data_IF_056073116710
#
_entry.id   IF_056073116710
#
_cell.length_a   1.000
_cell.length_b   1.000
_cell.length_c   1.000
_cell.angle_alpha   90.00
_cell.angle_beta   90.00
_cell.angle_gamma   90.00
#
_symmetry.space_group_name_H-M   'P 1'
#
loop_
_entity.id
_entity.type
_entity.pdbx_description
1 polymer ?
#
# COMPACT_ATOMS: atom_id res chain seq x y z
N UNK A 1 47.51 -78.83 -30.90
CA UNK A 1 47.61 -78.35 -29.69
C UNK A 1 47.68 -77.13 -29.19
N UNK A 2 46.69 -77.04 -28.29
CA UNK A 2 46.92 -75.79 -26.96
C UNK A 2 46.40 -74.12 -28.00
N UNK A 3 45.98 -73.71 -26.67
CA UNK A 3 44.43 -73.87 -25.90
C UNK A 3 44.09 -72.13 -25.80
N UNK A 4 42.71 -71.63 -25.72
CA UNK A 4 41.89 -70.86 -25.04
C UNK A 4 42.51 -69.59 -25.04
N UNK A 5 41.83 -68.43 -25.14
CA UNK A 5 41.74 -67.89 -23.94
C UNK A 5 40.31 -66.73 -24.74
N UNK A 6 39.69 -66.94 -23.52
CA UNK A 6 38.36 -65.99 -23.62
C UNK A 6 38.78 -64.03 -23.14
N UNK A 7 38.90 -62.92 -23.71
CA UNK A 7 38.95 -62.29 -23.22
C UNK A 7 37.15 -61.26 -22.93
N UNK A 8 37.13 -61.99 -21.40
CA UNK A 8 36.03 -61.19 -20.85
C UNK A 8 36.34 -59.53 -20.63
N UNK A 9 35.47 -58.46 -21.19
CA UNK A 9 35.57 -57.25 -20.32
C UNK A 9 35.11 -56.92 -18.70
N UNK A 10 36.65 -56.70 -18.52
CA UNK A 10 36.04 -55.98 -16.85
C UNK A 10 37.28 -54.57 -16.31
N UNK A 11 36.84 -54.08 -15.38
CA UNK A 11 36.98 -53.09 -15.23
C UNK A 11 38.28 -52.12 -15.31
N UNK A 12 37.87 -50.53 -15.04
CA UNK A 12 38.70 -50.01 -13.98
C UNK A 12 38.38 -48.72 -13.40
N UNK A 13 38.64 -48.62 -11.91
CA UNK A 13 38.90 -48.24 -10.57
C UNK A 13 38.91 -46.59 -10.57
N UNK A 14 38.24 -45.98 -9.36
CA UNK A 14 38.62 -45.66 -7.94
C UNK A 14 40.17 -44.32 -8.03
N UNK A 15 39.48 -43.44 -7.60
CA UNK A 15 40.77 -41.94 -6.85
C UNK A 15 41.27 -41.20 -8.05
N UNK A 16 41.30 -39.66 -7.57
CA UNK A 16 41.04 -38.98 -6.80
C UNK A 16 41.57 -37.66 -7.45
N UNK A 17 40.93 -36.56 -7.09
CA UNK A 17 41.18 -34.79 -7.27
C UNK A 17 42.35 -34.41 -8.11
N UNK A 18 41.99 -33.32 -8.37
CA UNK A 18 42.78 -32.06 -8.77
C UNK A 18 41.45 -31.20 -8.57
N UNK A 19 41.71 -29.85 -7.37
CA UNK A 19 41.18 -28.79 -7.67
C UNK A 19 41.67 -28.24 -9.32
N UNK A 20 40.60 -26.39 -8.96
CA UNK A 20 41.87 -25.50 -9.71
C UNK A 20 41.02 -25.54 -11.24
N UNK A 21 40.48 -24.94 -12.18
CA UNK A 21 40.30 -23.28 -11.81
C UNK A 21 39.14 -22.96 -12.82
N UNK A 22 38.12 -22.42 -12.46
CA UNK A 22 37.08 -21.45 -13.17
C UNK A 22 36.61 -20.98 -12.14
N UNK A 23 37.31 -20.34 -11.26
CA UNK A 23 36.77 -18.61 -10.53
C UNK A 23 36.87 -17.42 -11.42
N UNK A 24 35.98 -17.54 -12.14
CA UNK A 24 36.09 -15.85 -12.38
C UNK A 24 34.74 -15.55 -11.14
N UNK A 25 34.83 -14.54 -10.29
CA UNK A 25 34.38 -13.94 -9.40
C UNK A 25 33.26 -12.97 -10.02
N UNK A 26 31.69 -13.41 -9.99
CA UNK A 26 30.75 -12.29 -10.21
C UNK A 26 31.02 -10.62 -9.97
N UNK A 27 31.24 -9.13 -10.23
CA UNK A 27 31.55 -8.25 -9.64
C UNK A 27 31.41 -8.40 -8.09
N UNK A 28 31.86 -8.19 -7.61
CA UNK A 28 31.47 -7.81 -5.88
C UNK A 28 30.26 -7.24 -5.74
N UNK A 29 29.28 -7.65 -5.20
CA UNK A 29 27.91 -6.94 -5.10
C UNK A 29 28.36 -5.74 -3.58
N UNK A 30 28.48 -4.78 -4.19
CA UNK A 30 28.02 -3.24 -3.28
C UNK A 30 27.36 -3.92 -2.23
N UNK A 31 28.19 -3.77 -1.16
CA UNK A 31 27.22 -3.76 0.03
C UNK A 31 25.91 -3.58 0.17
N UNK A 32 24.87 -4.01 1.08
CA UNK A 32 23.32 -4.09 1.15
C UNK A 32 23.18 -2.79 1.74
N UNK A 33 22.79 -2.21 0.85
CA UNK A 33 22.31 -0.73 0.79
C UNK A 33 21.11 -1.19 1.72
N UNK A 34 21.49 -0.70 3.64
CA UNK A 34 20.40 -1.04 4.25
C UNK A 34 19.29 0.23 3.94
N UNK A 35 18.15 -0.28 3.95
CA UNK A 35 16.93 0.89 4.23
C UNK A 35 17.07 1.78 5.00
N UNK A 36 16.99 3.09 4.18
CA UNK A 36 16.84 4.54 4.64
C UNK A 36 15.61 5.15 4.93
N UNK A 37 15.34 5.97 6.22
CA UNK A 37 13.74 6.26 6.60
C UNK A 37 14.41 7.68 6.62
N UNK A 38 13.79 8.86 5.70
CA UNK A 38 13.19 10.09 6.07
C UNK A 38 12.29 10.79 6.18
N UNK A 39 12.47 11.31 7.83
CA UNK A 39 10.94 11.89 8.11
C UNK A 39 10.80 13.73 7.35
N UNK A 40 9.43 13.52 7.20
CA UNK A 40 9.11 14.55 6.45
C UNK A 40 8.16 14.99 7.71
N UNK A 41 8.10 16.61 7.35
CA UNK A 41 7.07 17.24 8.61
C UNK A 41 5.97 17.24 7.73
N UNK A 42 4.71 16.65 8.39
CA UNK A 42 3.41 17.12 7.53
C UNK A 42 2.88 18.47 7.17
N UNK A 43 3.36 19.59 6.90
CA UNK A 43 2.93 20.93 6.51
C UNK A 43 3.26 21.79 5.03
N UNK A 44 2.98 22.88 4.80
CA UNK A 44 3.26 23.31 3.51
C UNK A 44 4.26 22.98 2.76
N UNK A 45 5.60 22.78 3.71
CA UNK A 45 6.82 22.59 2.57
C UNK A 45 6.37 20.98 2.51
N UNK A 46 5.70 20.11 2.93
CA UNK A 46 6.47 18.49 2.69
C UNK A 46 6.74 18.19 1.56
N UNK A 47 5.71 19.02 0.38
CA UNK A 47 6.33 18.89 -1.35
C UNK A 47 7.32 19.13 -1.37
N UNK A 48 8.15 20.29 -0.89
CA UNK A 48 9.35 20.76 -1.23
C UNK A 48 10.63 19.66 -0.59
N UNK A 49 10.18 20.05 0.55
CA UNK A 49 10.97 18.60 1.23
C UNK A 49 11.58 17.25 0.81
N UNK A 50 10.34 16.69 0.36
CA UNK A 50 10.29 15.74 -0.56
C UNK A 50 10.93 15.77 -1.81
N UNK A 51 10.65 16.41 -2.56
CA UNK A 51 11.35 16.74 -3.91
C UNK A 51 12.67 16.67 -3.63
N UNK A 52 13.33 18.04 -2.59
CA UNK A 52 14.42 18.03 -2.52
C UNK A 52 15.69 16.62 -1.97
N UNK A 53 14.52 15.88 -1.52
CA UNK A 53 15.28 14.62 -0.83
C UNK A 53 15.58 13.89 -1.85
N UNK A 54 14.46 13.32 -3.24
CA UNK A 54 14.45 12.41 -4.08
C UNK A 54 15.37 13.00 -5.25
N UNK A 55 15.37 14.59 -5.22
CA UNK A 55 16.65 14.94 -5.89
C UNK A 55 17.95 14.78 -5.94
N UNK A 56 18.67 15.09 -4.33
CA UNK A 56 19.60 14.35 -3.57
C UNK A 56 19.63 13.05 -3.76
N UNK A 57 18.79 11.80 -3.59
CA UNK A 57 18.76 10.58 -3.69
C UNK A 57 19.25 10.51 -5.21
N UNK A 58 18.39 11.07 -6.09
CA UNK A 58 18.87 10.93 -8.05
C UNK A 58 20.76 11.41 -7.97
N UNK A 59 20.99 12.42 -7.63
CA UNK A 59 22.18 12.97 -7.92
C UNK A 59 23.26 11.62 -7.23
N UNK A 60 22.78 11.39 -5.45
CA UNK A 60 24.15 10.49 -5.52
C UNK A 60 23.90 8.88 -5.78
N UNK A 61 22.81 8.39 -6.95
CA UNK A 61 23.01 7.63 -7.40
C UNK A 61 23.64 7.26 -8.96
N UNK A 62 23.19 9.21 -8.97
CA UNK A 62 23.33 9.01 -11.03
C UNK A 62 22.19 8.12 -11.46
N UNK A 63 21.09 7.55 -10.94
CA UNK A 63 20.11 7.01 -11.65
C UNK A 63 18.49 7.51 -11.36
N UNK A 64 18.12 7.36 -12.06
CA UNK A 64 16.44 7.88 -12.41
C UNK A 64 15.72 7.30 -10.97
N UNK A 65 15.27 8.21 -10.10
CA UNK A 65 14.51 6.79 -9.16
C UNK A 65 13.15 6.56 -9.38
N UNK A 66 12.50 5.55 -9.25
CA UNK A 66 11.12 5.27 -9.13
C UNK A 66 10.52 5.75 -7.71
N UNK A 67 9.61 6.32 -8.04
CA UNK A 67 9.13 6.81 -6.49
C UNK A 67 7.23 6.26 -6.62
N UNK A 68 7.38 5.52 -5.89
CA UNK A 68 5.98 5.28 -5.03
C UNK A 68 4.95 5.53 -3.91
N UNK A 69 4.21 6.32 -4.35
CA UNK A 69 2.74 7.15 -3.61
C UNK A 69 1.78 6.18 -3.51
N UNK A 70 1.27 6.14 -1.88
CA UNK A 70 -0.11 4.82 -1.96
C UNK A 70 -1.48 4.99 -2.39
N UNK A 71 -1.49 6.30 -3.06
CA UNK A 71 -2.41 6.82 -3.73
C UNK A 71 -2.11 7.58 -4.89
N UNK A 72 -3.17 7.88 -5.84
CA UNK A 72 -2.72 8.37 -7.12
C UNK A 72 -3.11 10.63 -7.06
N UNK A 73 -3.65 10.37 -6.00
CA UNK A 73 -3.88 11.89 -5.22
C UNK A 73 -2.90 12.95 -5.73
N UNK A 74 -1.95 12.84 -4.93
CA UNK A 74 -0.79 13.75 -4.48
C UNK A 74 0.66 13.69 -6.11
N UNK A 75 0.34 12.85 -6.74
CA UNK A 75 1.24 12.29 -7.89
C UNK A 75 1.44 13.72 -8.78
N UNK A 76 0.34 14.61 -9.07
CA UNK A 76 0.50 15.66 -10.15
C UNK A 76 1.74 16.72 -9.17
N UNK A 77 1.04 16.72 -7.52
CA UNK A 77 1.28 17.72 -6.85
C UNK A 77 2.88 17.67 -6.94
N UNK A 78 3.40 15.96 -6.45
CA UNK A 78 4.55 15.81 -6.30
C UNK A 78 5.46 15.80 -7.57
N UNK A 79 5.46 16.01 -8.71
CA UNK A 79 5.78 16.28 -9.92
C UNK A 79 5.95 17.65 -10.27
N UNK A 80 5.01 18.58 -9.99
CA UNK A 80 4.98 19.99 -9.73
C UNK A 80 6.42 20.55 -8.96
N UNK A 81 6.61 19.98 -7.70
CA UNK A 81 7.01 20.09 -6.78
C UNK A 81 8.89 19.17 -7.13
N UNK A 82 8.69 18.37 -7.75
CA UNK A 82 10.15 17.99 -8.57
C UNK A 82 10.83 18.60 -9.55
N UNK A 83 9.89 19.48 -10.51
CA UNK A 83 9.98 20.21 -11.56
C UNK A 83 10.13 21.39 -10.88
N UNK A 84 9.83 22.15 -9.93
CA UNK A 84 10.31 23.39 -9.69
C UNK A 84 11.48 23.22 -8.71
N UNK A 85 12.14 22.17 -8.63
CA UNK A 85 13.45 21.90 -7.15
C UNK A 85 14.03 20.80 -8.31
N UNK A 86 14.55 20.99 -9.76
CA UNK A 86 15.00 20.37 -10.59
C UNK A 86 16.24 20.48 -10.48
N UNK A 87 16.55 21.64 -10.47
CA UNK A 87 17.85 22.31 -10.32
C UNK A 87 18.95 22.53 -11.78
N UNK A 88 19.96 22.15 -12.17
CA UNK A 88 20.71 22.14 -13.36
C UNK A 88 21.06 20.96 -13.63
N UNK A 89 19.97 19.78 -12.87
CA UNK A 89 19.93 18.70 -13.30
C UNK A 89 19.73 17.97 -14.78
N UNK A 90 20.35 17.31 -15.40
CA UNK A 90 20.46 16.85 -16.80
C UNK A 90 19.61 15.58 -16.74
N UNK A 91 19.02 15.18 -15.22
CA UNK A 91 18.32 13.63 -15.58
C UNK A 91 16.98 14.05 -15.79
N UNK A 92 16.63 12.79 -16.52
CA UNK A 92 14.85 12.99 -16.39
C UNK A 92 14.13 13.23 -15.27
N UNK A 93 13.12 13.41 -15.53
CA UNK A 93 12.50 13.81 -13.48
C UNK A 93 12.41 12.34 -13.25
N UNK A 94 12.47 12.10 -11.92
CA UNK A 94 11.79 10.89 -11.01
C UNK A 94 10.55 10.26 -12.02
N UNK A 95 10.69 8.81 -11.79
CA UNK A 95 9.21 8.35 -12.30
C UNK A 95 8.33 8.08 -10.98
N UNK A 96 7.53 8.93 -10.95
CA UNK A 96 6.47 9.04 -10.34
C UNK A 96 4.87 8.23 -10.68
N UNK A 97 4.21 7.20 -9.32
CA UNK A 97 3.49 6.17 -9.36
C UNK A 97 2.44 6.61 -8.40
N UNK A 98 1.30 6.41 -8.62
CA UNK A 98 0.62 5.54 -7.85
C UNK A 98 0.70 4.00 -6.93
N UNK A 99 0.76 3.04 -6.52
CA UNK A 99 0.84 1.99 -5.90
C UNK A 99 0.10 1.29 -6.85
N UNK A 100 -0.96 1.86 -6.99
CA UNK A 100 -2.15 1.05 -8.27
C UNK A 100 -1.90 0.94 -9.22
N UNK A 101 -1.34 2.02 -9.87
CA UNK A 101 -1.08 2.24 -10.94
C UNK A 101 0.13 1.07 -11.98
N UNK A 102 1.56 1.52 -10.26
CA UNK A 102 2.39 0.70 -10.83
C UNK A 102 2.79 -0.78 -10.80
N UNK A 103 1.47 -1.10 -9.96
CA UNK A 103 0.97 -2.42 -9.98
C UNK A 103 0.22 -3.10 -10.72
N UNK A 104 -0.50 -2.36 -11.51
CA UNK A 104 -0.81 -2.60 -12.90
C UNK A 104 0.00 -2.83 -14.09
N UNK A 105 1.34 -2.47 -13.76
CA UNK A 105 2.86 -2.59 -14.88
C UNK A 105 2.93 -3.64 -14.64
N UNK A 106 3.24 -4.56 -13.56
CA UNK A 106 3.78 -5.39 -13.32
C UNK A 106 4.00 -6.31 -13.92
N UNK A 107 5.39 -6.85 -14.50
CA UNK A 107 5.94 -7.54 -15.65
C UNK A 107 4.99 -8.96 -16.10
N UNK A 108 4.68 -9.53 -17.24
CA UNK A 108 3.93 -10.06 -17.78
C UNK A 108 4.29 -11.95 -17.24
N UNK A 109 4.96 -11.95 -16.13
CA UNK A 109 5.21 -13.35 -15.77
C UNK A 109 4.51 -14.08 -14.54
N UNK A 110 3.14 -13.31 -14.36
CA UNK A 110 2.13 -13.65 -14.06
C UNK A 110 0.74 -13.79 -14.29
N UNK A 111 0.48 -13.24 -16.05
CA UNK A 111 -0.91 -13.25 -16.39
C UNK A 111 -2.10 -12.76 -15.25
N UNK A 112 -1.62 -11.57 -14.53
CA UNK A 112 -2.92 -11.89 -13.36
C UNK A 112 -4.39 -11.25 -13.95
N UNK A 113 -5.23 -12.13 -13.88
CA UNK A 113 -6.37 -11.52 -14.55
C UNK A 113 -7.11 -10.15 -13.39
N UNK A 114 -8.06 -9.24 -14.12
CA UNK A 114 -8.68 -8.15 -13.45
C UNK A 114 -9.06 -8.47 -12.28
N UNK A 115 -8.47 -7.45 -10.95
CA UNK A 115 -9.13 -7.87 -9.72
C UNK A 115 -10.57 -7.22 -9.76
N UNK A 116 -11.34 -7.91 -8.44
CA UNK A 116 -12.70 -8.09 -8.56
C UNK A 116 -12.98 -6.69 -7.55
N UNK A 117 -13.79 -5.91 -7.98
CA UNK A 117 -14.05 -4.28 -7.15
C UNK A 117 -15.02 -5.01 -5.63
N UNK A 118 -14.12 -4.07 -5.24
CA UNK A 118 -14.25 -4.42 -3.36
C UNK A 118 -16.66 -4.48 -3.83
N UNK A 119 -17.27 -4.06 -4.26
CA UNK A 119 -18.69 -3.86 -4.73
C UNK A 119 -19.01 -5.73 -5.29
N UNK A 120 -18.87 -5.95 -6.56
CA UNK A 120 -18.64 -6.78 -6.72
C UNK A 120 -18.54 -8.02 -5.61
N UNK A 121 -17.26 -8.10 -4.77
CA UNK A 121 -17.37 -9.23 -3.70
C UNK A 121 -18.08 -9.06 -2.54
N UNK A 122 -18.82 -7.99 -2.44
CA UNK A 122 -19.80 -7.43 -1.49
C UNK A 122 -21.25 -8.23 -2.24
N UNK A 123 -21.89 -7.81 -3.59
CA UNK A 123 -22.73 -8.23 -4.18
C UNK A 123 -22.61 -10.33 -4.39
N UNK A 124 -21.78 -10.53 -4.39
CA UNK A 124 -21.28 -12.05 -4.62
C UNK A 124 -21.48 -12.19 -3.12
N UNK A 125 -21.01 -12.34 -2.02
CA UNK A 125 -20.90 -12.88 -0.50
C UNK A 125 -22.49 -12.30 -0.27
N UNK A 126 -23.46 -11.33 -0.79
CA UNK A 126 -24.52 -10.78 0.01
C UNK A 126 -25.40 -11.60 -1.16
N UNK A 127 -25.82 -12.19 -1.80
CA UNK A 127 -26.07 -13.73 -2.95
C UNK A 127 -26.03 -15.06 -2.18
N UNK A 128 -24.52 -15.04 -1.83
CA UNK A 128 -24.20 -16.30 -1.23
C UNK A 128 -25.07 -16.29 0.03
N UNK A 129 -24.75 -15.11 0.74
CA UNK A 129 -25.77 -15.39 1.95
C UNK A 129 -27.37 -15.91 1.62
N UNK A 130 -28.08 -14.95 0.61
CA UNK A 130 -29.45 -15.51 0.52
C UNK A 130 -29.69 -16.89 -0.13
N UNK A 131 -28.66 -17.54 -0.49
CA UNK A 131 -29.03 -19.23 -0.90
C UNK A 131 -28.56 -19.99 0.17
N UNK A 132 -27.93 -19.47 1.11
CA UNK A 132 -27.18 -20.72 2.74
C UNK A 132 -28.79 -20.47 3.80
N UNK A 133 -29.64 -21.75 3.81
CA UNK A 133 -30.70 -20.81 4.64
C UNK A 133 -30.44 -20.82 6.17
N UNK A 134 -28.96 -21.31 6.60
CA UNK A 134 -28.85 -21.33 8.01
C UNK A 134 -28.17 -19.98 7.87
N UNK A 135 -27.63 -19.41 7.52
CA UNK A 135 -27.14 -17.94 7.44
C UNK A 135 -28.10 -17.05 6.87
N UNK A 136 -29.24 -17.56 6.33
CA UNK A 136 -29.94 -16.81 5.82
C UNK A 136 -30.98 -16.57 7.60
N UNK A 137 -31.15 -17.62 8.20
CA UNK A 137 -31.79 -17.23 9.48
C UNK A 137 -31.36 -16.59 10.82
N UNK A 138 -29.78 -16.45 10.55
CA UNK A 138 -29.02 -15.80 11.55
C UNK A 138 -29.59 -14.22 11.00
N UNK A 139 -29.66 -13.82 9.61
CA UNK A 139 -29.69 -12.45 9.65
C UNK A 139 -31.09 -11.86 9.10
N UNK A 140 -32.08 -12.98 9.46
CA UNK A 140 -33.49 -12.14 8.96
C UNK A 140 -34.16 -11.32 10.49
N UNK A 141 -33.07 -11.06 11.18
CA UNK A 141 -33.55 -10.07 12.24
C UNK A 141 -32.91 -8.51 12.02
N UNK A 142 -32.00 -8.20 10.63
CA UNK A 142 -31.58 -7.06 10.80
C UNK A 142 -32.32 -6.64 9.25
N UNK A 143 -33.14 -7.04 8.30
CA UNK A 143 -33.56 -6.01 7.22
C UNK A 143 -32.62 -6.37 5.90
N UNK A 144 -33.14 -5.35 5.22
CA UNK A 144 -32.01 -5.93 3.95
C UNK A 144 -30.65 -5.03 4.27
N UNK A 145 -30.50 -3.98 4.37
CA UNK A 145 -29.46 -2.73 5.24
C UNK A 145 -28.93 -3.72 5.99
N UNK A 146 -28.93 -4.21 7.01
CA UNK A 146 -27.93 -4.74 7.90
C UNK A 146 -27.35 -6.44 7.16
N UNK A 147 -28.04 -7.01 6.02
CA UNK A 147 -27.54 -8.09 5.27
C UNK A 147 -26.32 -7.71 4.09
N UNK A 148 -26.13 -5.98 4.06
CA UNK A 148 -24.88 -5.57 3.36
C UNK A 148 -23.93 -5.06 4.42
N UNK A 149 -24.55 -4.80 5.05
CA UNK A 149 -23.46 -4.00 6.01
C UNK A 149 -22.86 -5.29 6.45
N UNK A 150 -23.10 -6.48 6.96
CA UNK A 150 -22.70 -7.64 7.04
C UNK A 150 -22.12 -8.56 5.91
N UNK A 151 -22.22 -8.30 4.81
CA UNK A 151 -21.70 -8.41 3.82
C UNK A 151 -20.16 -7.99 3.15
N UNK A 152 -20.54 -6.76 3.96
CA UNK A 152 -19.09 -5.35 3.54
C UNK A 152 -18.44 -5.95 4.69
N UNK A 153 -18.94 -6.82 5.85
CA UNK A 153 -17.42 -6.67 6.85
C UNK A 153 -17.36 -8.06 6.69
N UNK A 154 -17.68 -9.09 6.45
CA UNK A 154 -16.99 -10.36 5.58
C UNK A 154 -16.09 -10.10 5.04
N UNK A 155 -16.46 -9.35 3.47
CA UNK A 155 -15.49 -9.30 3.02
C UNK A 155 -14.08 -8.36 3.38
N UNK A 156 -14.19 -7.33 4.39
CA UNK A 156 -13.24 -6.60 5.27
C UNK A 156 -12.27 -7.72 6.11
N UNK A 157 -12.99 -8.56 6.78
CA UNK A 157 -12.89 -10.03 7.78
C UNK A 157 -11.53 -10.69 6.51
N UNK A 158 -11.95 -11.22 5.48
CA UNK A 158 -11.78 -11.62 4.62
C UNK A 158 -10.43 -11.20 4.08
N UNK A 159 -10.45 -9.67 3.46
CA UNK A 159 -9.07 -8.88 3.15
C UNK A 159 -8.15 -9.16 4.63
N UNK A 160 -8.47 -8.81 5.88
CA UNK A 160 -7.54 -9.11 6.83
C UNK A 160 -6.94 -10.11 6.65
N UNK A 161 -7.66 -11.32 7.01
CA UNK A 161 -7.01 -12.58 7.03
C UNK A 161 -5.87 -12.91 5.05
N UNK A 162 -5.86 -12.17 4.31
CA UNK A 162 -5.59 -12.38 3.36
C UNK A 162 -4.76 -11.44 3.29
N UNK A 163 -4.33 -10.52 3.30
CA UNK A 163 -2.80 -9.34 4.23
C UNK A 163 -2.19 -9.86 4.92
N UNK A 164 -2.80 -10.95 6.18
CA UNK A 164 -2.10 -11.38 7.29
C UNK A 164 -0.94 -12.79 6.64
N UNK A 165 -1.58 -13.25 6.20
CA UNK A 165 -1.48 -14.50 5.80
C UNK A 165 -0.48 -14.40 4.26
N UNK A 166 -0.84 -13.86 3.42
CA UNK A 166 -0.06 -13.90 2.08
C UNK A 166 1.61 -13.53 1.87
N UNK A 167 2.02 -12.26 2.99
CA UNK A 167 3.24 -12.40 3.13
C UNK A 167 4.15 -13.42 3.46
N UNK A 168 3.31 -14.58 4.30
CA UNK A 168 4.34 -15.85 5.31
C UNK A 168 4.19 -17.01 3.75
N UNK A 169 3.90 -16.79 2.25
CA UNK A 169 3.21 -17.61 1.64
C UNK A 169 4.72 -17.63 0.69
N UNK A 170 5.81 -16.86 1.04
CA UNK A 170 7.05 -16.56 0.28
C UNK A 170 7.21 -15.52 -1.02
N UNK A 171 8.40 -15.10 -0.86
CA UNK A 171 8.49 -13.91 -1.75
C UNK A 171 8.99 -14.22 -3.37
N UNK A 172 9.01 -15.45 -3.29
CA UNK A 172 9.90 -16.18 -4.51
C UNK A 172 8.78 -16.71 -5.66
N UNK A 173 8.68 -15.98 -7.35
CA UNK A 173 8.12 -16.74 -7.99
C UNK A 173 8.22 -18.35 -8.04
N UNK A 174 9.47 -18.57 -7.58
CA UNK A 174 9.77 -20.58 -8.09
C UNK A 174 9.28 -21.39 -6.67
N UNK A 175 8.70 -20.43 -5.76
CA UNK A 175 8.02 -21.30 -4.91
C UNK A 175 6.64 -20.65 -5.57
N UNK A 176 5.93 -20.37 -6.32
CA UNK A 176 4.97 -20.14 -6.69
C UNK A 176 4.30 -20.08 -8.16
N UNK A 177 4.65 -21.79 -8.33
CA UNK A 177 3.93 -22.14 -9.37
C UNK A 177 2.50 -21.82 -9.52
N UNK A 178 2.27 -20.73 -10.71
CA UNK A 178 1.07 -20.21 -10.92
C UNK A 178 -0.30 -20.84 -11.69
N UNK A 179 0.26 -21.92 -12.31
CA UNK A 179 -0.95 -22.96 -12.85
C UNK A 179 -0.89 -23.75 -11.22
N UNK A 180 -0.58 -23.99 -10.62
CA UNK A 180 -0.73 -24.80 -9.43
C UNK A 180 -0.74 -23.63 -8.26
N UNK A 181 -0.34 -22.54 -8.28
CA UNK A 181 -0.35 -21.15 -7.23
C UNK A 181 -0.81 -21.14 -6.40
N UNK A 182 -2.78 -21.08 -6.76
CA UNK A 182 -3.60 -21.14 -5.70
C UNK A 182 -4.03 -22.02 -4.76
N UNK A 183 -4.01 -22.84 -5.29
CA UNK A 183 -3.96 -24.77 -4.69
C UNK A 183 -2.96 -24.84 -3.51
N UNK A 184 -1.78 -24.41 -4.18
CA UNK A 184 -0.57 -24.18 -2.95
C UNK A 184 -0.65 -22.83 -2.23
N UNK A 185 -1.07 -21.66 -2.34
CA UNK A 185 -1.79 -20.52 -1.89
C UNK A 185 -2.85 -21.35 -0.76
N UNK A 186 -3.47 -22.46 -1.18
CA UNK A 186 -4.55 -22.41 -0.27
C UNK A 186 -3.90 -23.65 0.86
N UNK A 187 -2.88 -24.18 0.39
CA UNK A 187 -2.51 -25.14 1.12
C UNK A 187 -1.56 -24.87 2.79
N UNK A 188 -0.57 -23.92 2.07
CA UNK A 188 0.08 -23.35 3.14
C UNK A 188 -0.79 -22.45 3.77
N UNK A 189 -2.02 -21.59 3.12
CA UNK A 189 -2.64 -21.04 4.12
C UNK A 189 -3.27 -21.65 5.16
N UNK A 190 -3.81 -22.95 4.93
CA UNK A 190 -4.81 -24.00 5.70
C UNK A 190 -3.33 -24.34 6.73
N UNK A 191 -2.33 -24.63 6.14
CA UNK A 191 -1.27 -24.61 7.06
C UNK A 191 -0.93 -23.46 8.16
N UNK A 192 -0.68 -22.13 7.87
CA UNK A 192 -0.57 -21.27 8.66
C UNK A 192 -1.60 -21.14 9.46
N UNK A 193 -2.94 -21.24 8.91
CA UNK A 193 -4.15 -20.99 10.11
C UNK A 193 -3.89 -21.76 11.21
N UNK A 194 -3.00 -23.41 10.73
CA UNK A 194 -3.50 -24.57 11.53
C UNK A 194 -1.75 -24.22 12.55
N UNK A 195 -1.23 -23.09 12.03
CA UNK A 195 0.22 -23.20 12.92
C UNK A 195 -0.05 -21.68 13.78
N UNK A 196 -1.32 -20.72 13.37
CA UNK A 196 -1.11 -19.64 13.88
C UNK A 196 -1.94 -20.13 14.83
N UNK A 197 -3.06 -20.78 14.59
CA UNK A 197 -3.96 -21.09 15.89
C UNK A 197 -3.98 -22.79 16.22
N UNK A 198 -3.27 -23.16 16.73
CA UNK A 198 -3.27 -25.11 17.25
C UNK A 198 -3.85 -25.40 17.93
N UNK A 199 -3.98 -24.34 19.16
CA UNK A 199 -4.65 -24.30 19.98
C UNK A 199 -6.61 -23.92 20.33
N UNK A 200 -6.84 -22.93 19.35
CA UNK A 200 -7.94 -22.24 18.98
C UNK A 200 -8.47 -23.16 18.05
N UNK A 201 -8.20 -24.11 17.09
CA UNK A 201 -8.59 -25.18 16.02
C UNK A 201 -8.81 -26.29 16.71
N UNK A 202 -9.08 -26.47 17.98
CA UNK A 202 -9.30 -27.88 19.04
C UNK A 202 -10.65 -27.04 20.27
N UNK A 203 -10.18 -25.94 20.52
CA UNK A 203 -11.61 -25.45 21.13
C UNK A 203 -12.42 -24.45 21.21
N UNK A 204 -12.14 -23.77 20.14
CA UNK A 204 -13.04 -22.61 19.32
C UNK A 204 -12.96 -22.72 18.36
N UNK A 205 -12.95 -23.11 17.25
CA UNK A 205 -13.88 -23.31 15.80
C UNK A 205 -15.51 -23.23 15.90
N UNK A 206 -15.59 -21.71 16.59
CA UNK A 206 -17.31 -21.54 16.59
C UNK A 206 -17.81 -21.20 15.32
N UNK A 207 -18.78 -21.73 15.39
CA UNK A 207 -19.66 -21.63 13.76
C UNK A 207 -19.44 -20.41 13.02
N UNK A 208 -19.13 -19.11 13.64
CA UNK A 208 -18.81 -18.08 12.88
C UNK A 208 -17.45 -17.83 12.17
N UNK A 209 -16.61 -18.54 12.83
CA UNK A 209 -15.22 -19.06 12.57
C UNK A 209 -15.03 -19.80 11.22
N UNK A 210 -15.63 -20.97 11.34
CA UNK A 210 -15.87 -21.78 10.20
C UNK A 210 -16.66 -21.16 8.91
N UNK A 211 -17.67 -20.18 9.07
CA UNK A 211 -18.29 -19.59 8.43
C UNK A 211 -17.06 -18.68 7.52
N UNK A 212 -16.48 -17.69 8.02
CA UNK A 212 -15.58 -16.82 7.98
C UNK A 212 -14.57 -17.65 6.84
N UNK A 213 -13.78 -18.57 7.82
CA UNK A 213 -13.01 -19.36 6.69
C UNK A 213 -13.88 -20.04 5.61
N UNK A 214 -15.16 -20.26 5.27
CA UNK A 214 -15.56 -20.92 4.11
C UNK A 214 -15.61 -19.41 3.48
N UNK A 215 -16.26 -18.62 3.57
CA UNK A 215 -16.09 -17.19 2.72
C UNK A 215 -15.04 -17.35 2.54
N UNK A 216 -13.85 -17.07 3.18
CA UNK A 216 -12.23 -16.76 2.80
C UNK A 216 -11.91 -17.53 1.59
N UNK A 217 -12.38 -18.44 1.47
CA UNK A 217 -12.34 -19.86 0.74
C UNK A 217 -12.55 -19.88 -0.66
N UNK A 218 -14.25 -19.18 -0.34
CA UNK A 218 -15.05 -18.67 -1.78
C UNK A 218 -14.22 -17.46 -2.57
N UNK A 219 -14.30 -16.60 -1.46
CA UNK A 219 -13.43 -15.06 -2.04
C UNK A 219 -11.96 -15.30 -2.59
N UNK A 220 -11.40 -16.03 -1.83
CA UNK A 220 -10.12 -15.84 -2.45
C UNK A 220 -10.31 -16.53 -3.95
N UNK A 221 -9.73 -15.89 -4.67
CA UNK A 221 -9.77 -16.46 -6.38
C UNK A 221 -8.26 -16.06 -6.80
N UNK A 222 -7.92 -15.96 -7.77
CA UNK A 222 -7.24 -15.33 -9.04
C UNK A 222 -7.28 -13.59 -8.86
N UNK A 223 -8.47 -13.63 -8.85
CA UNK A 223 -8.89 -12.11 -8.84
C UNK A 223 -9.20 -11.69 -7.67
N UNK A 224 -8.94 -12.21 -6.53
CA UNK A 224 -8.73 -11.72 -5.30
C UNK A 224 -7.80 -10.49 -5.15
N UNK A 225 -8.30 -9.11 -5.23
CA UNK A 225 -7.61 -7.93 -5.05
C UNK A 225 -6.19 -7.82 -4.06
N UNK A 226 -6.04 -8.49 -3.07
CA UNK A 226 -5.26 -8.73 -2.18
C UNK A 226 -4.27 -9.64 -2.71
N UNK A 227 -4.51 -10.58 -3.37
CA UNK A 227 -3.45 -11.59 -3.71
C UNK A 227 -3.24 -11.22 -4.97
N UNK A 228 -3.46 -10.77 -5.93
CA UNK A 228 -3.28 -9.63 -7.01
C UNK A 228 -2.08 -8.45 -6.75
N UNK A 229 -2.89 -8.03 -6.25
CA UNK A 229 -1.36 -6.78 -5.38
C UNK A 229 -0.43 -8.06 -5.02
N UNK A 230 -0.05 -8.99 -4.09
CA UNK A 230 1.00 -9.49 -3.39
C UNK A 230 1.87 -10.25 -4.64
N UNK A 231 1.40 -10.63 -5.42
CA UNK A 231 1.39 -11.75 -6.80
C UNK A 231 2.22 -10.10 -7.87
N UNK A 232 1.71 -9.28 -7.97
CA UNK A 232 2.26 -8.22 -8.38
C UNK A 232 3.58 -7.37 -8.13
N UNK A 233 3.65 -7.55 -6.19
CA UNK A 233 4.98 -7.44 -5.99
C UNK A 233 6.09 -8.12 -5.64
N UNK A 234 5.47 -9.44 -6.06
CA UNK A 234 6.67 -10.54 -6.10
C UNK A 234 7.02 -10.65 -7.79
N UNK A 235 6.48 -10.29 -8.50
CA UNK A 235 6.84 -10.16 -9.80
C UNK A 235 7.71 -8.87 -9.87
N UNK A 236 7.86 -7.74 -9.25
CA UNK A 236 8.59 -6.61 -9.25
C UNK A 236 10.22 -7.53 -9.04
N UNK A 237 9.67 -8.07 -7.72
CA UNK A 237 11.30 -8.33 -7.33
C UNK A 237 11.98 -9.44 -8.24
N UNK A 238 11.15 -10.29 -9.10
CA UNK A 238 11.84 -11.34 -9.94
C UNK A 238 12.34 -10.94 -11.32
N UNK A 239 11.75 -9.75 -11.66
CA UNK A 239 12.09 -8.61 -12.65
C UNK A 239 13.65 -8.56 -12.38
N UNK A 240 13.77 -7.93 -11.02
CA UNK A 240 15.33 -7.10 -10.64
C UNK A 240 15.78 -8.67 -10.29
N UNK A 241 15.10 -9.32 -10.26
CA UNK A 241 16.65 -10.81 -10.33
C UNK A 241 17.17 -11.07 -11.14
N UNK A 242 16.33 -11.29 -12.63
CA UNK A 242 16.51 -11.39 -13.25
C UNK A 242 17.20 -10.51 -14.61
N UNK A 243 16.91 -9.06 -14.52
CA UNK A 243 17.06 -8.03 -15.38
C UNK A 243 17.98 -6.80 -14.58
N UNK A 244 19.58 -7.11 -13.88
CA UNK A 244 19.53 -6.02 -13.31
C UNK A 244 20.07 -4.90 -13.99
N UNK A 245 19.51 -4.57 -15.07
CA UNK A 245 19.61 -3.39 -16.06
C UNK A 245 18.61 -2.40 -15.29
N UNK A 246 17.22 -3.37 -15.06
CA UNK A 246 16.08 -2.91 -14.67
C UNK A 246 15.95 -2.05 -13.00
N UNK A 247 17.27 -2.40 -12.33
CA UNK A 247 17.99 -2.47 -10.97
C UNK A 247 18.00 -0.53 -10.79
N UNK A 248 17.37 -0.01 -10.51
CA UNK A 248 17.30 1.56 -9.82
C UNK A 248 16.62 1.59 -8.10
N UNK A 249 17.13 2.84 -7.47
CA UNK A 249 16.32 3.84 -6.50
C UNK A 249 15.16 3.41 -6.12
N UNK A 250 14.81 2.86 -5.11
CA UNK A 250 13.14 3.08 -4.83
C UNK A 250 12.74 3.98 -3.75
N UNK A 251 12.07 4.60 -3.68
CA UNK A 251 11.89 5.56 -3.05
C UNK A 251 9.82 5.10 -2.64
N UNK A 252 10.17 4.89 -1.33
CA UNK A 252 8.60 4.60 -0.99
C UNK A 252 8.04 5.56 0.20
N UNK A 253 6.77 6.12 -0.25
CA UNK A 253 6.11 7.23 0.36
C UNK A 253 5.04 6.65 1.23
N UNK A 254 4.81 7.12 2.42
CA UNK A 254 4.39 6.74 3.46
C UNK A 254 3.23 7.72 3.89
N UNK A 255 2.46 8.27 2.81
CA UNK A 255 1.41 9.55 3.56
C UNK A 255 -0.04 8.88 3.93
N UNK A 256 -0.45 7.75 4.13
CA UNK A 256 -1.52 7.66 4.69
C UNK A 256 -1.66 6.16 5.93
N UNK A 257 -2.00 6.65 6.85
CA UNK A 257 -2.15 5.67 8.02
C UNK A 257 -2.55 3.98 6.95
N UNK A 258 -1.75 2.85 7.38
CA UNK A 258 -2.23 1.75 6.68
C UNK A 258 -2.39 0.80 7.93
N UNK A 259 -3.43 0.10 7.71
CA UNK A 259 -3.54 -0.99 8.93
C UNK A 259 -2.85 -2.22 8.88
N UNK A 260 -2.28 -2.19 9.78
CA UNK A 260 -0.95 -3.23 10.64
C UNK A 260 -0.81 -4.39 10.08
N UNK A 261 -1.40 -4.56 8.99
CA UNK A 261 -1.37 -5.96 8.54
C UNK A 261 -0.73 -6.05 7.06
N UNK A 262 -1.55 -4.78 6.54
CA UNK A 262 -0.89 -3.62 5.05
C UNK A 262 0.36 -3.32 5.35
N UNK A 263 0.61 -3.17 6.55
CA UNK A 263 2.19 -2.15 6.72
C UNK A 263 3.17 -3.22 6.59
N UNK A 264 2.89 -4.28 7.43
CA UNK A 264 3.60 -5.70 7.63
C UNK A 264 4.42 -6.19 6.45
N UNK A 265 3.03 -6.62 5.35
CA UNK A 265 3.45 -6.93 4.23
C UNK A 265 4.22 -6.03 3.23
N UNK A 266 4.17 -4.69 3.77
CA UNK A 266 4.86 -3.89 2.89
C UNK A 266 6.15 -3.35 3.40
N UNK A 267 6.43 -3.75 4.41
CA UNK A 267 8.23 -3.78 5.13
C UNK A 267 8.69 -5.37 5.08
N UNK A 268 7.89 -5.83 4.31
CA UNK A 268 8.11 -7.75 4.11
C UNK A 268 8.77 -7.58 2.90
N UNK A 269 7.70 -6.12 1.99
CA UNK A 269 8.06 -6.29 0.61
C UNK A 269 9.64 -5.76 0.68
N UNK A 270 9.42 -4.32 1.17
CA UNK A 270 10.83 -3.74 1.26
C UNK A 270 11.96 -4.33 2.22
N UNK A 271 11.80 -5.21 2.25
CA UNK A 271 13.06 -5.86 3.13
C UNK A 271 13.76 -6.95 2.32
N UNK A 272 12.70 -7.38 1.12
CA UNK A 272 12.83 -8.31 -0.05
C UNK A 272 13.75 -7.40 -0.98
N UNK A 273 13.27 -6.27 -1.16
CA UNK A 273 13.70 -5.17 -2.38
C UNK A 273 15.42 -4.97 -1.50
N UNK A 274 16.13 -4.49 -0.55
CA UNK A 274 17.33 -4.08 -0.45
C UNK A 274 17.88 -5.37 -0.77
N UNK A 275 17.85 -6.90 -1.28
CA UNK A 275 18.75 -7.78 -1.60
C UNK A 275 18.90 -6.95 -3.42
N UNK A 276 18.14 -6.43 -3.78
CA UNK A 276 18.82 -5.58 -5.21
C UNK A 276 18.68 -4.16 -6.03
N UNK A 277 17.87 -3.34 -4.60
CA UNK A 277 17.96 -2.12 -5.33
C UNK A 277 18.27 -1.20 -3.67
N UNK A 278 18.57 -0.18 -3.52
CA UNK A 278 18.88 0.74 -2.62
C UNK A 278 17.52 0.90 -2.19
N UNK A 279 16.67 1.10 -1.44
CA UNK A 279 15.58 1.56 -0.37
C UNK A 279 15.06 2.58 0.25
N UNK A 280 14.37 3.71 -0.04
CA UNK A 280 14.20 4.76 0.93
C UNK A 280 13.02 4.79 1.21
N UNK A 281 12.93 4.83 2.16
CA UNK A 281 11.30 5.39 3.02
C UNK A 281 10.96 6.64 3.43
N UNK A 282 9.91 7.61 3.13
CA UNK A 282 9.23 8.66 3.36
C UNK A 282 8.27 8.56 4.17
N UNK A 283 8.35 8.73 5.46
CA UNK A 283 7.67 8.74 6.59
C UNK A 283 7.42 9.76 6.94
N UNK A 284 6.03 10.13 7.50
CA UNK A 284 5.25 11.34 7.98
C UNK A 284 5.77 11.67 9.67
N UNK A 285 6.31 12.91 10.05
CA UNK A 285 6.68 13.05 11.27
C UNK A 285 6.32 13.90 11.69
N UNK A 286 5.26 13.52 12.50
CA UNK A 286 4.24 14.39 13.74
C UNK A 286 4.76 15.28 14.80
N UNK A 287 5.89 14.19 15.59
CA UNK A 287 6.67 14.80 16.71
C UNK A 287 5.76 16.41 17.00
N UNK A 288 6.72 17.27 15.96
CA UNK A 288 6.57 19.23 15.97
C UNK A 288 4.98 19.10 15.36
N UNK A 289 4.76 18.50 15.50
CA UNK A 289 2.90 19.36 14.96
C UNK A 289 1.90 18.37 15.71
N UNK A 290 2.21 17.52 15.97
CA UNK A 290 0.53 16.64 16.64
C UNK A 290 0.80 17.26 17.85
N UNK A 291 -1.12 17.56 18.18
CA UNK A 291 -1.32 17.88 18.81
C UNK A 291 -2.40 17.13 19.95
N UNK A 292 -2.10 15.52 19.74
CA UNK A 292 -2.81 14.24 20.63
C UNK A 292 -1.77 13.22 20.67
N UNK A 293 -1.97 12.85 22.03
CA UNK A 293 -0.44 11.58 22.31
C UNK A 293 -0.35 10.86 21.55
N UNK A 294 -1.32 10.53 20.47
CA UNK A 294 -1.83 9.02 19.34
C UNK A 294 -1.26 9.52 18.55
N UNK A 295 -1.16 10.73 17.89
CA UNK A 295 -0.50 11.38 17.04
C UNK A 295 0.94 11.11 17.20
N UNK A 296 2.00 10.98 17.89
CA UNK A 296 3.10 11.17 18.35
C UNK A 296 4.23 9.81 18.72
N UNK A 297 5.09 9.92 18.28
CA UNK A 297 6.07 8.49 18.63
C UNK A 297 6.28 8.57 20.35
N UNK A 298 6.27 7.19 20.55
CA UNK A 298 6.53 7.00 22.24
C UNK A 298 8.02 7.09 22.71
N UNK A 299 8.02 8.53 22.88
CA UNK A 299 9.77 9.51 23.85
C UNK A 299 9.25 9.93 24.87
N UNK A 300 10.03 9.97 25.90
CA UNK A 300 9.85 10.09 27.34
C UNK A 300 8.66 11.85 27.51
N UNK A 301 9.20 12.67 26.91
CA UNK A 301 8.82 14.23 26.85
C UNK A 301 7.88 14.71 25.78
N UNK A 302 6.52 13.51 26.03
CA UNK A 302 5.29 13.52 25.16
C UNK A 302 4.60 14.91 25.53
N UNK A 303 4.54 14.94 26.84
CA UNK A 303 3.72 16.16 27.52
C UNK A 303 4.06 17.62 27.29
N UNK A 304 5.70 17.70 27.18
CA UNK A 304 6.53 19.27 26.84
C UNK A 304 6.25 19.11 25.69
N UNK A 305 6.51 18.37 25.02
CA UNK A 305 6.09 18.56 23.46
C UNK A 305 4.92 18.91 22.92
N UNK A 306 3.85 17.95 23.66
CA UNK A 306 2.58 18.61 23.31
C UNK A 306 2.15 20.11 23.38
N UNK A 307 2.16 20.76 24.49
CA UNK A 307 2.41 21.80 25.23
C UNK A 307 2.83 22.69 24.44
N UNK A 308 4.44 22.03 23.66
CA UNK A 308 4.61 23.15 22.57
C UNK A 308 4.51 23.45 21.42
N UNK A 309 3.36 22.10 20.85
CA UNK A 309 2.79 22.36 19.67
C UNK A 309 0.96 22.93 19.80
N UNK A 310 0.77 22.76 21.08
CA UNK A 310 -0.50 23.34 21.64
C UNK A 310 -0.59 24.63 21.39
N UNK A 311 0.83 25.24 21.96
CA UNK A 311 1.06 26.95 22.46
C UNK A 311 1.29 27.46 20.75
N UNK A 312 1.75 26.88 19.67
CA UNK A 312 2.54 27.13 18.49
C UNK A 312 0.83 27.02 17.72
N UNK A 313 -0.63 26.28 17.71
CA UNK A 313 -1.14 26.45 17.05
C UNK A 313 -1.88 27.86 17.31
N UNK A 314 -1.90 27.95 19.37
CA UNK A 314 -2.74 29.00 19.49
C UNK A 314 -1.98 30.65 18.90
N UNK A 315 -1.12 30.56 18.59
CA UNK A 315 -0.23 31.62 17.70
C UNK A 315 -1.18 32.06 16.43
N UNK A 316 -1.72 31.11 15.93
CA UNK A 316 -2.43 31.10 14.54
C UNK A 316 -3.84 31.39 14.89
N UNK A 317 -4.33 32.07 13.43
CA UNK A 317 -5.41 32.66 13.55
C UNK A 317 -6.50 31.49 13.30
N UNK A 318 -6.92 30.70 14.24
CA UNK A 318 -8.21 30.05 14.12
C UNK A 318 -9.41 30.79 14.67
N UNK A 319 -10.84 30.57 13.79
CA UNK A 319 -11.86 31.12 14.45
C UNK A 319 -12.44 29.83 14.20
N UNK A 320 -13.61 29.99 14.99
CA UNK A 320 -14.98 28.35 15.31
C UNK A 320 -16.10 29.67 15.02
N UNK A 321 -17.10 29.09 14.15
CA UNK A 321 -17.90 29.68 14.15
C UNK A 321 -19.41 28.39 14.36
N UNK A 322 -20.12 28.94 14.90
CA UNK A 322 -21.36 27.35 15.26
C UNK A 322 -22.78 28.24 14.42
N UNK A 323 -23.28 27.14 13.41
CA UNK A 323 -24.61 26.82 13.01
C UNK A 323 -25.48 26.12 13.59
N UNK A 324 -26.70 27.31 13.52
CA UNK A 324 -27.75 25.92 14.05
C UNK A 324 -28.54 25.10 13.40
N UNK A 325 -28.31 25.25 12.05
CA UNK A 325 -29.13 25.02 11.05
C UNK A 325 -27.78 24.60 9.78
N UNK A 326 -28.14 23.62 8.79
CA UNK A 326 -26.72 23.02 7.87
C UNK A 326 -26.92 24.30 6.76
N UNK A 327 -28.03 24.56 6.33
CA UNK A 327 -28.32 25.78 5.80
C UNK A 327 -27.39 26.89 5.75
N UNK A 328 -27.89 27.31 6.94
CA UNK A 328 -26.86 28.42 7.77
C UNK A 328 -25.08 27.91 8.00
N UNK A 329 -24.91 26.88 8.21
CA UNK A 329 -22.96 26.24 7.68
C UNK A 329 -22.76 26.66 6.71
N UNK A 330 -23.41 26.30 5.48
CA UNK A 330 -22.99 26.68 4.33
C UNK A 330 -22.68 27.71 3.38
N UNK A 331 -23.67 28.49 4.27
CA UNK A 331 -23.90 30.23 4.56
C UNK A 331 -22.39 31.15 4.83
N UNK A 332 -22.58 30.61 5.93
CA UNK A 332 -21.20 31.08 6.90
C UNK A 332 -19.88 30.25 6.52
N UNK A 333 -19.59 29.00 5.46
CA UNK A 333 -18.65 28.87 4.77
C UNK A 333 -18.61 29.76 4.10
N UNK A 334 -19.32 29.88 3.32
CA UNK A 334 -19.08 30.36 1.76
C UNK A 334 -19.11 31.75 2.22
N UNK A 335 -19.42 32.47 3.24
CA UNK A 335 -18.86 34.15 3.56
C UNK A 335 -17.48 34.30 4.12
N UNK A 336 -17.30 32.91 4.67
CA UNK A 336 -15.82 32.91 5.25
C UNK A 336 -14.72 32.64 3.86
N UNK A 337 -15.22 32.28 2.65
CA UNK A 337 -14.22 31.68 1.59
C UNK A 337 -14.17 32.80 0.98
N UNK A 338 -15.33 33.35 0.69
CA UNK A 338 -15.44 34.42 0.00
C UNK A 338 -14.48 36.13 0.80
N UNK A 339 -14.14 36.19 1.98
CA UNK A 339 -13.96 37.24 3.16
C UNK A 339 -12.31 36.61 2.69
N UNK A 340 -11.65 35.25 2.39
CA UNK A 340 -10.39 35.01 1.99
C UNK A 340 -9.82 35.58 0.68
N UNK A 341 -10.91 35.12 -0.24
CA UNK A 341 -10.73 36.06 -1.70
C UNK A 341 -10.48 37.35 -1.51
N UNK A 342 -11.29 38.10 -1.06
CA UNK A 342 -11.29 39.40 -0.72
C UNK A 342 -9.91 39.59 -0.58
N UNK A 343 -9.61 39.14 0.75
CA UNK A 343 -8.12 39.36 1.08
C UNK A 343 -7.11 39.02 0.36
N UNK A 344 -7.28 38.47 -1.18
CA UNK A 344 -6.23 37.94 -1.77
C UNK A 344 -5.81 36.71 -1.96
N UNK A 345 -6.15 35.90 -0.91
CA UNK A 345 -5.80 34.54 -0.58
C UNK A 345 -6.48 33.73 -1.93
N UNK A 346 -5.33 32.59 -2.34
CA UNK A 346 -5.59 31.97 -3.51
C UNK A 346 -5.90 30.61 -3.81
N UNK A 347 -5.45 30.21 -2.38
CA UNK A 347 -4.78 29.08 -1.89
C UNK A 347 -5.62 28.80 -0.72
N UNK A 348 -7.35 28.15 -0.56
CA UNK A 348 -8.33 27.95 0.03
C UNK A 348 -8.41 26.41 0.05
N UNK A 349 -8.49 25.37 0.99
CA UNK A 349 -9.09 24.23 1.11
C UNK A 349 -10.42 24.22 1.85
N UNK A 350 -11.72 23.43 1.45
CA UNK A 350 -12.87 23.35 2.23
C UNK A 350 -12.94 21.69 2.31
N UNK A 351 -11.92 21.42 3.59
CA UNK A 351 -12.45 20.02 4.12
C UNK A 351 -13.68 19.78 5.06
N UNK A 352 -14.71 18.90 4.70
CA UNK A 352 -16.58 18.57 4.56
C UNK A 352 -16.36 17.19 4.99
N UNK A 353 -16.78 17.17 6.44
CA UNK A 353 -17.27 15.47 6.71
C UNK A 353 -18.50 15.13 5.96
N UNK A 354 -19.31 15.88 5.82
CA UNK A 354 -20.47 15.91 5.54
C UNK A 354 -20.82 16.35 3.92
N UNK A 355 -20.80 15.69 2.54
CA UNK A 355 -20.73 16.05 1.49
C UNK A 355 -22.10 16.55 1.03
N UNK A 356 -23.38 17.04 1.75
CA UNK A 356 -23.77 17.55 0.97
C UNK A 356 -23.68 18.75 1.66
N UNK A 357 -22.86 19.33 2.61
CA UNK A 357 -22.44 20.77 3.12
C UNK A 357 -21.51 21.03 1.86
N UNK A 358 -20.65 20.27 1.72
CA UNK A 358 -19.53 20.29 0.23
C UNK A 358 -20.60 20.84 -0.78
N UNK A 359 -21.39 20.27 -1.24
CA UNK A 359 -22.40 20.63 -2.22
C UNK A 359 -22.89 21.79 -2.25
N UNK A 360 -23.83 21.87 -1.09
CA UNK A 360 -24.31 23.31 -1.23
C UNK A 360 -23.53 24.47 -1.40
N UNK A 361 -22.47 24.51 -0.26
CA UNK A 361 -21.32 25.44 -0.42
C UNK A 361 -20.78 25.99 -1.58
N UNK A 362 -20.40 24.20 -2.21
CA UNK A 362 -20.17 24.89 -3.71
C UNK A 362 -21.09 25.64 -4.50
N UNK A 363 -22.47 25.13 -4.71
CA UNK A 363 -23.49 25.74 -5.14
C UNK A 363 -23.67 27.08 -4.80
N UNK A 364 -23.41 27.75 -4.03
CA UNK A 364 -23.12 29.20 -2.87
C UNK A 364 -22.06 29.49 -3.94
N UNK A 365 -21.18 28.98 -4.02
CA UNK A 365 -19.94 29.62 -4.31
C UNK A 365 -19.65 29.77 -5.98
N UNK A 366 -20.16 28.78 -7.18
CA UNK A 366 -20.87 29.11 -8.12
C UNK A 366 -21.68 29.89 -8.66
N UNK A 367 -22.32 31.13 -7.58
CA UNK A 367 -23.15 32.05 -7.89
C UNK A 367 -22.20 33.25 -8.09
N UNK A 368 -21.23 33.02 -7.61
CA UNK A 368 -19.74 34.63 -7.73
C UNK A 368 -19.35 34.02 -9.21
N UNK A 369 -19.89 33.59 -10.29
CA UNK A 369 -19.39 33.67 -11.32
C UNK A 369 -18.00 33.03 -11.76
N UNK A 370 -17.59 32.98 -13.22
CA UNK A 370 -16.29 32.42 -13.96
C UNK A 370 -15.23 32.98 -13.20
N UNK A 371 -15.05 33.58 -12.08
CA UNK A 371 -13.98 33.78 -11.43
C UNK A 371 -13.72 33.44 -10.74
N UNK A 372 -14.21 32.14 -9.95
CA UNK A 372 -13.33 31.68 -9.04
C UNK A 372 -13.45 29.89 -9.17
N UNK A 373 -12.52 29.30 -9.64
CA UNK A 373 -12.05 27.88 -9.73
C UNK A 373 -12.29 27.18 -8.63
N UNK A 374 -13.42 26.24 -8.82
CA UNK A 374 -13.41 25.68 -7.56
C UNK A 374 -13.11 23.90 -8.15
N UNK A 375 -12.27 23.48 -7.55
CA UNK A 375 -11.83 21.94 -7.73
C UNK A 375 -12.30 21.28 -6.55
N UNK A 376 -12.98 19.72 -7.33
CA UNK A 376 -13.07 19.11 -5.64
C UNK A 376 -11.76 17.60 -5.95
N UNK A 377 -11.13 17.43 -5.04
CA UNK A 377 -10.34 16.52 -5.04
C UNK A 377 -11.07 15.27 -4.91
N UNK A 378 -11.81 14.64 -4.68
CA UNK A 378 -12.88 13.60 -4.90
C UNK A 378 -14.02 13.62 -6.16
N UNK A 379 -13.69 13.04 -7.02
CA UNK A 379 -14.27 12.46 -7.75
C UNK A 379 -14.53 11.18 -6.69
N UNK A 380 -15.17 10.99 -5.82
CA UNK A 380 -16.37 9.81 -4.98
C UNK A 380 -15.98 9.65 -3.84
N UNK A 381 -15.20 9.69 -3.18
CA UNK A 381 -13.85 8.98 -2.12
C UNK A 381 -13.87 10.10 -0.98
N UNK A 382 -13.94 11.06 -0.91
CA UNK A 382 -13.87 11.86 0.52
C UNK A 382 -14.04 13.51 0.40
N UNK A 383 -14.93 14.09 0.60
CA UNK A 383 -15.45 15.25 0.33
C UNK A 383 -14.66 15.85 0.57
N UNK A 384 -13.06 16.47 0.38
CA UNK A 384 -12.46 17.50 0.91
C UNK A 384 -12.31 18.28 -0.38
#
# INVERSE_FOLDING_TARGET
MDEIAHQRAIPNPILSISHDSCQNPAPALSEPVAMQTHLIIPNHDALTQMAQNIWAIAAASNERPLVILPTAGPNLSLRLALEANRASNTMPLPEVHSLADWLALAPNGLHLPMPQSHTERILQTYATMQTHPNLRAWFTAEGEGGAWSLASAIVSACDLLSQSVLPQLAWNIEQLDLEQGIEQVQSKLTQAITEAYPRLAQELVTKESAVLLAYWRYLSSERDPIMTQHLALVSHLHQWKMNPETRRPLIWIETIEENESQARSYEGFLGHCEAFIPVHRFVMDWNSIGLWPETMDTHASKDEQLQINRSALLEKHMTCLSAKRFEDLAWEATRCIESHLLAGRTQIALVAQDRLLARRTRALLARFGSGLSIEDETGWKLST
#
